data_IF_562873701711
#
_entry.id   IF_562873701711
#
_cell.length_a   1.000
_cell.length_b   1.000
_cell.length_c   1.000
_cell.angle_alpha   90.00
_cell.angle_beta   90.00
_cell.angle_gamma   90.00
#
_symmetry.space_group_name_H-M   'P 1'
#
loop_
_entity.id
_entity.type
_entity.pdbx_description
1 polymer ?
#
# COMPACT_ATOMS: atom_id res chain seq x y z
N UNK A 1 -8.17 0.99 5.67
CA UNK A 1 -6.49 0.77 5.20
C UNK A 1 -6.39 -0.75 5.12
N UNK A 2 -6.88 -1.37 5.75
CA UNK A 2 -6.54 -2.84 5.78
C UNK A 2 -7.37 -3.56 4.40
N UNK A 3 -8.69 -3.25 4.23
CA UNK A 3 -9.32 -3.32 2.69
C UNK A 3 -8.27 -3.48 1.63
N UNK A 4 -7.54 -2.04 1.75
CA UNK A 4 -7.11 -1.59 0.74
C UNK A 4 -5.91 -2.73 0.52
N UNK A 5 -4.52 -2.95 1.55
CA UNK A 5 -3.78 -3.95 0.98
C UNK A 5 -4.39 -5.14 0.37
N UNK A 6 -5.50 -5.70 1.63
CA UNK A 6 -5.90 -7.11 0.98
C UNK A 6 -6.46 -7.26 0.13
N UNK A 7 -7.46 -5.89 -0.86
CA UNK A 7 -7.50 -5.80 -2.40
C UNK A 7 -6.53 -5.60 -3.11
N UNK A 8 -5.14 -5.21 -2.86
CA UNK A 8 -4.05 -5.01 -3.80
C UNK A 8 -3.61 -6.23 -4.11
N UNK A 9 -3.89 -7.83 -3.09
CA UNK A 9 -3.31 -8.55 -3.35
C UNK A 9 -4.07 -9.32 -5.03
N UNK A 10 -5.44 -9.01 -4.89
CA UNK A 10 -6.34 -9.20 -5.92
C UNK A 10 -6.04 -8.90 -7.06
N UNK A 11 -5.74 -7.15 -7.23
CA UNK A 11 -5.61 -6.62 -7.81
C UNK A 11 -4.18 -7.13 -8.83
N UNK A 12 -3.05 -7.21 -8.46
CA UNK A 12 -2.42 -7.94 -8.56
C UNK A 12 -2.54 -9.53 -9.58
N UNK A 13 -2.93 -10.47 -8.91
CA UNK A 13 -3.70 -11.34 -9.52
C UNK A 13 -4.33 -10.87 -11.03
N UNK A 14 -5.47 -10.18 -10.88
CA UNK A 14 -6.33 -9.59 -11.88
C UNK A 14 -5.31 -9.04 -12.97
N UNK A 15 -4.31 -8.75 -12.72
CA UNK A 15 -3.24 -8.00 -13.36
C UNK A 15 -2.54 -9.67 -14.39
N UNK A 16 -2.17 -10.04 -13.55
CA UNK A 16 -1.24 -11.34 -13.66
C UNK A 16 -2.56 -11.85 -15.26
N UNK A 17 -3.27 -12.42 -14.87
CA UNK A 17 -4.66 -13.04 -15.68
C UNK A 17 -4.89 -12.06 -16.67
N UNK A 18 -5.06 -11.15 -16.60
CA UNK A 18 -5.29 -10.01 -17.59
C UNK A 18 -4.17 -10.10 -18.82
N UNK A 19 -2.78 -9.76 -18.56
CA UNK A 19 -1.31 -9.86 -19.16
C UNK A 19 -0.97 -11.22 -19.39
N UNK A 20 -1.60 -12.15 -18.85
CA UNK A 20 -1.17 -13.76 -19.57
C UNK A 20 0.79 -14.12 -18.91
N UNK A 21 0.73 -12.76 -18.08
CA UNK A 21 2.36 -12.20 -18.31
C UNK A 21 2.41 -12.01 -16.59
N UNK A 22 3.83 -11.75 -16.35
CA UNK A 22 4.00 -11.46 -14.98
C UNK A 22 3.87 -12.24 -13.91
N UNK A 23 3.46 -13.49 -14.20
CA UNK A 23 3.55 -14.63 -12.85
C UNK A 23 4.81 -14.72 -11.86
N UNK A 24 4.45 -14.98 -10.80
CA UNK A 24 5.42 -14.56 -9.90
C UNK A 24 6.41 -16.39 -9.73
N UNK A 25 6.16 -17.58 -10.10
CA UNK A 25 6.46 -18.39 -9.64
C UNK A 25 6.47 -19.45 -11.04
N UNK A 26 7.67 -20.22 -10.93
CA UNK A 26 7.33 -21.52 -12.22
C UNK A 26 6.21 -22.38 -12.25
N UNK A 27 6.02 -22.94 -11.01
CA UNK A 27 4.73 -23.44 -11.28
C UNK A 27 2.82 -23.06 -11.62
N UNK A 28 3.14 -21.49 -11.82
CA UNK A 28 1.94 -20.73 -12.53
C UNK A 28 2.00 -21.28 -13.98
N UNK A 29 3.27 -21.78 -14.43
CA UNK A 29 3.07 -22.51 -15.76
C UNK A 29 2.48 -23.49 -15.99
N UNK A 30 1.68 -24.02 -15.05
CA UNK A 30 0.78 -25.56 -15.23
C UNK A 30 -0.30 -25.36 -15.93
N UNK A 31 -0.35 -26.05 -16.86
CA UNK A 31 -2.07 -26.17 -17.43
C UNK A 31 -2.46 -26.24 -16.59
N UNK A 32 -4.15 -25.81 -16.78
CA UNK A 32 -4.92 -25.38 -15.43
C UNK A 32 -6.01 -24.18 -15.96
N UNK A 33 -7.14 -24.28 -15.27
CA UNK A 33 -8.58 -23.36 -15.80
C UNK A 33 -8.37 -22.22 -15.64
N UNK A 34 -7.00 -21.59 -15.41
CA UNK A 34 -6.47 -20.29 -15.13
C UNK A 34 -5.38 -19.97 -16.81
N UNK A 35 -4.49 -20.96 -16.47
CA UNK A 35 -3.23 -20.81 -17.41
C UNK A 35 -3.76 -22.01 -18.71
N UNK A 36 -4.49 -21.73 -19.80
CA UNK A 36 -4.27 -22.99 -20.56
C UNK A 36 -3.72 -22.99 -22.10
N UNK A 37 -2.97 -22.33 -21.86
CA UNK A 37 -1.63 -22.07 -22.81
C UNK A 37 -0.27 -21.60 -22.55
N UNK A 38 0.31 -22.17 -21.76
CA UNK A 38 1.35 -21.67 -20.68
C UNK A 38 2.47 -21.61 -21.55
N UNK A 39 2.98 -20.71 -21.13
CA UNK A 39 4.42 -20.48 -22.23
C UNK A 39 5.80 -19.51 -20.93
N UNK A 40 6.98 -19.80 -21.16
CA UNK A 40 7.98 -19.49 -20.23
C UNK A 40 8.36 -18.11 -20.46
N UNK A 41 7.42 -17.28 -21.31
CA UNK A 41 7.46 -15.77 -21.41
C UNK A 41 6.58 -15.14 -20.42
N UNK A 42 5.38 -16.13 -20.04
CA UNK A 42 4.51 -15.87 -18.59
C UNK A 42 5.40 -14.88 -17.55
N UNK A 43 6.48 -16.01 -17.43
CA UNK A 43 7.80 -15.74 -16.05
C UNK A 43 8.26 -14.55 -16.06
N UNK A 44 8.23 -13.82 -17.51
CA UNK A 44 8.96 -12.18 -17.80
C UNK A 44 8.17 -11.53 -17.07
N UNK A 45 9.40 -10.60 -16.81
CA UNK A 45 9.09 -9.37 -16.12
C UNK A 45 8.02 -8.16 -16.56
N UNK A 46 7.06 -8.19 -16.12
CA UNK A 46 5.39 -7.26 -16.57
C UNK A 46 5.50 -6.10 -15.95
N UNK A 47 5.67 -4.95 -16.58
CA UNK A 47 5.91 -3.55 -15.11
C UNK A 47 4.28 -3.46 -15.17
N UNK A 48 3.40 -3.68 -16.05
CA UNK A 48 2.08 -3.43 -15.30
C UNK A 48 1.70 -4.63 -13.98
N UNK A 49 1.93 -5.56 -14.13
CA UNK A 49 1.77 -6.10 -13.06
C UNK A 49 2.82 -5.96 -11.54
N UNK A 50 3.91 -5.57 -11.87
CA UNK A 50 4.86 -5.24 -11.02
C UNK A 50 5.25 -3.95 -10.52
N UNK A 51 3.82 -2.92 -11.08
CA UNK A 51 3.80 -1.84 -10.49
C UNK A 51 2.37 -2.36 -9.33
N UNK A 52 1.89 -2.89 -9.29
CA UNK A 52 0.86 -3.34 -8.27
C UNK A 52 1.51 -3.84 -7.51
N UNK A 53 2.47 -4.93 -7.67
CA UNK A 53 3.38 -5.58 -6.25
C UNK A 53 4.24 -3.87 -5.25
N UNK A 54 4.69 -3.20 -6.56
CA UNK A 54 5.46 -2.16 -5.91
C UNK A 54 4.51 -1.13 -4.41
N UNK A 55 2.99 -0.93 -5.73
CA UNK A 55 2.16 -0.23 -4.65
C UNK A 55 1.68 -1.37 -3.44
N UNK A 56 1.75 -2.45 -3.60
CA UNK A 56 1.14 -3.08 -2.51
C UNK A 56 2.51 -3.54 -1.62
N UNK A 57 3.71 -3.24 -2.05
CA UNK A 57 4.97 -3.66 -0.79
C UNK A 57 5.01 -2.15 -0.34
N UNK A 58 4.74 -0.88 -1.24
CA UNK A 58 4.85 0.40 -0.46
C UNK A 58 3.45 0.81 0.97
N UNK A 59 2.44 -0.04 0.44
CA UNK A 59 1.48 -0.52 1.54
C UNK A 59 1.70 -1.40 2.57
N UNK A 60 2.14 -2.64 2.54
CA UNK A 60 2.76 -2.87 3.81
C UNK A 60 3.92 -2.71 4.29
N UNK A 61 5.41 -1.60 4.07
CA UNK A 61 5.88 -0.69 4.58
C UNK A 61 5.24 -0.05 5.56
N UNK A 62 3.81 0.53 5.04
CA UNK A 62 3.48 2.23 5.67
C UNK A 62 2.16 1.88 6.25
N UNK A 63 1.56 1.13 6.04
CA UNK A 63 0.10 0.97 6.89
C UNK A 63 0.27 0.18 8.52
N UNK A 64 0.88 -0.80 8.19
CA UNK A 64 0.74 -1.26 9.21
C UNK A 64 1.46 -0.50 11.08
N UNK A 65 2.31 0.43 10.20
CA UNK A 65 3.14 1.71 11.35
C UNK A 65 1.69 2.04 11.68
N UNK A 66 1.18 2.87 10.52
CA UNK A 66 -0.08 3.61 11.06
C UNK A 66 -1.03 2.95 11.74
N UNK A 67 -1.23 1.78 11.44
CA UNK A 67 -2.34 1.04 12.37
C UNK A 67 -2.20 0.52 13.91
N UNK A 68 -0.53 0.89 14.11
CA UNK A 68 0.15 0.63 15.50
C UNK A 68 0.31 2.09 16.05
N UNK A 69 0.62 2.69 15.42
CA UNK A 69 0.70 4.52 15.79
C UNK A 69 -0.64 4.86 16.35
N UNK A 70 -1.76 4.98 15.14
CA UNK A 70 -3.08 5.02 15.29
C UNK A 70 -3.97 4.64 16.33
N UNK A 71 -3.99 2.75 16.56
CA UNK A 71 -3.93 2.35 18.37
C UNK A 71 -3.64 3.04 19.59
N UNK A 72 -2.05 2.88 19.38
CA UNK A 72 -1.66 3.55 20.79
C UNK A 72 -1.94 5.17 21.11
N UNK A 73 -2.27 5.46 19.70
CA UNK A 73 -2.86 7.28 19.46
C UNK A 73 -4.20 7.51 20.33
N UNK A 74 -4.89 6.56 19.92
CA UNK A 74 -6.01 6.58 20.44
C UNK A 74 -6.26 6.32 21.81
N UNK A 75 -5.50 5.48 22.59
CA UNK A 75 -5.27 4.88 23.92
C UNK A 75 -4.70 5.99 24.62
N UNK A 76 -4.02 7.13 24.33
CA UNK A 76 -3.75 8.13 24.93
C UNK A 76 -4.55 9.59 25.00
N UNK A 77 -5.60 9.23 24.47
CA UNK A 77 -6.93 9.80 24.80
C UNK A 77 -6.31 11.19 24.08
N UNK A 78 -6.05 11.54 22.74
CA UNK A 78 -5.68 12.99 22.31
C UNK A 78 -7.20 13.44 22.27
N UNK A 79 -6.57 14.78 21.86
CA UNK A 79 -7.91 15.65 21.29
C UNK A 79 -8.71 15.19 20.40
N UNK A 80 -10.25 15.67 20.00
CA UNK A 80 -10.85 14.63 18.69
C UNK A 80 -9.91 15.42 17.73
N UNK A 81 -9.94 16.51 17.36
CA UNK A 81 -9.95 17.35 16.30
C UNK A 81 -8.58 16.88 15.86
N UNK A 82 -6.91 16.24 16.52
CA UNK A 82 -6.12 16.59 16.50
C UNK A 82 -6.52 14.71 15.71
N UNK A 83 -6.76 13.85 16.58
CA UNK A 83 -6.95 12.51 15.88
C UNK A 83 -8.10 12.01 14.45
N UNK A 84 -8.16 13.35 14.50
CA UNK A 84 -9.71 13.18 13.14
C UNK A 84 -8.41 13.65 11.99
N UNK A 85 -7.78 14.64 12.05
CA UNK A 85 -6.42 15.43 11.64
C UNK A 85 -6.02 14.35 11.10
N UNK A 86 -5.00 13.95 12.01
CA UNK A 86 -4.07 13.00 11.44
C UNK A 86 -4.79 11.17 10.90
N UNK A 87 -5.87 10.81 11.63
CA UNK A 87 -6.28 9.30 11.05
C UNK A 87 -6.32 9.71 9.89
N UNK A 88 -7.41 10.51 9.43
CA UNK A 88 -8.26 11.05 8.57
C UNK A 88 -7.20 11.23 7.13
N UNK A 89 -6.02 12.27 7.63
CA UNK A 89 -5.34 13.21 6.88
C UNK A 89 -4.18 11.70 5.96
N UNK A 90 -3.71 10.83 7.59
CA UNK A 90 -3.23 9.60 6.92
C UNK A 90 -4.29 8.74 5.46
N UNK A 91 -5.32 8.63 5.98
CA UNK A 91 -5.71 8.01 4.79
C UNK A 91 -6.22 8.40 3.48
N UNK A 92 -6.30 9.72 3.28
CA UNK A 92 -6.27 10.45 2.36
C UNK A 92 -4.97 10.50 1.58
N UNK A 93 -3.94 10.94 1.97
CA UNK A 93 -2.45 10.66 1.73
C UNK A 93 -2.24 9.24 1.25
N UNK A 94 -2.24 8.53 1.73
CA UNK A 94 -2.65 7.04 1.06
C UNK A 94 -2.97 6.57 -0.16
N UNK A 95 -4.53 7.26 -0.32
CA UNK A 95 -5.04 7.02 -1.55
C UNK A 95 -4.67 7.82 -2.50
N UNK A 96 -4.35 8.99 -2.37
CA UNK A 96 -3.92 9.71 -3.67
C UNK A 96 -2.83 9.68 -3.72
N UNK A 97 -1.56 8.76 -2.84
CA UNK A 97 -0.35 8.00 -3.40
C UNK A 97 -1.01 7.00 -4.55
N UNK A 98 -1.52 5.94 -3.65
CA UNK A 98 -1.88 4.88 -4.41
C UNK A 98 -2.61 5.20 -6.12
N UNK A 99 -3.55 6.28 -5.81
CA UNK A 99 -4.24 6.97 -7.39
C UNK A 99 -2.78 7.59 -8.37
N UNK A 100 -1.61 8.43 -7.82
CA UNK A 100 -0.58 8.67 -8.42
C UNK A 100 0.07 7.81 -8.82
N UNK A 101 0.29 6.34 -8.03
CA UNK A 101 1.18 5.09 -8.53
C UNK A 101 0.29 4.34 -9.86
N UNK A 102 -0.97 4.28 -9.56
CA UNK A 102 -1.72 3.87 -10.33
C UNK A 102 -1.59 4.27 -11.84
N UNK A 103 -1.87 5.04 -12.02
CA UNK A 103 -2.17 6.32 -12.96
C UNK A 103 -0.45 7.00 -13.57
N UNK A 104 0.41 6.51 -13.29
CA UNK A 104 1.63 6.76 -13.66
C UNK A 104 2.65 7.94 -13.31
N UNK A 105 1.87 8.55 -12.47
CA UNK A 105 2.29 10.00 -12.06
C UNK A 105 3.64 10.03 -11.72
N UNK A 106 4.27 11.66 -11.74
CA UNK A 106 5.95 12.08 -11.59
C UNK A 106 5.84 11.43 -10.09
N UNK A 107 7.19 10.98 -10.32
CA UNK A 107 8.28 11.01 -9.08
C UNK A 107 7.41 11.81 -8.15
N UNK A 108 7.96 12.82 -8.01
CA UNK A 108 7.50 14.14 -6.94
C UNK A 108 6.18 14.00 -6.95
N UNK A 109 5.52 13.97 -7.57
CA UNK A 109 3.99 13.88 -6.93
C UNK A 109 3.67 12.56 -6.07
N UNK A 110 4.16 11.13 -6.30
CA UNK A 110 3.96 10.02 -5.48
C UNK A 110 4.89 10.49 -3.98
N UNK A 111 6.36 11.05 -3.94
CA UNK A 111 6.86 11.49 -3.06
C UNK A 111 6.25 12.62 -1.88
N UNK A 112 5.66 13.05 -2.75
CA UNK A 112 4.67 14.57 -1.81
C UNK A 112 3.62 13.82 -1.21
N UNK A 113 3.03 12.63 -1.61
CA UNK A 113 1.49 12.00 -0.96
C UNK A 113 2.46 10.80 0.13
N UNK A 114 3.35 10.38 -0.58
CA UNK A 114 3.69 9.44 0.42
C UNK A 114 4.69 10.37 1.68
N UNK A 115 5.05 11.17 1.58
CA UNK A 115 6.47 11.67 3.00
C UNK A 115 5.12 12.67 3.65
N UNK A 116 4.00 13.03 3.41
CA UNK A 116 2.80 13.46 4.32
C UNK A 116 2.51 12.47 4.96
N UNK A 117 2.31 11.35 4.61
CA UNK A 117 1.80 10.04 5.16
C UNK A 117 2.46 9.87 6.25
N UNK A 118 3.98 9.69 6.10
CA UNK A 118 4.88 9.61 6.84
C UNK A 118 5.09 10.52 7.91
N UNK A 119 4.93 11.57 7.66
CA UNK A 119 5.13 13.02 8.60
C UNK A 119 3.90 12.99 9.63
N UNK A 120 2.74 12.44 8.85
CA UNK A 120 1.78 11.91 10.03
C UNK A 120 1.85 11.29 11.23
N UNK A 121 2.29 9.45 10.73
CA UNK A 121 3.14 8.82 11.71
C UNK A 121 4.03 9.22 12.50
N UNK A 122 4.99 9.70 11.92
CA UNK A 122 5.55 10.79 13.19
C UNK A 122 5.08 11.66 14.15
N UNK A 123 4.50 12.45 13.78
CA UNK A 123 3.43 13.11 14.31
C UNK A 123 3.13 12.06 15.30
N UNK A 124 2.37 10.85 15.20
CA UNK A 124 1.37 10.22 15.82
C UNK A 124 2.19 9.64 17.13
N UNK A 125 3.77 9.03 16.49
CA UNK A 125 4.46 8.62 17.52
C UNK A 125 5.27 8.95 18.25
N UNK A 126 5.53 10.95 18.00
CA UNK A 126 5.82 11.95 18.94
C UNK A 126 4.93 12.35 19.92
N UNK A 127 3.66 12.29 19.48
CA UNK A 127 2.84 12.45 20.73
C UNK A 127 1.99 11.56 21.49
N UNK A 128 2.30 10.47 20.91
CA UNK A 128 2.22 9.04 21.72
C UNK A 128 3.17 9.17 23.26
N UNK A 129 4.63 9.35 22.84
CA UNK A 129 5.70 9.20 23.33
C UNK A 129 5.70 10.59 24.20
N UNK A 130 5.22 11.71 23.92
CA UNK A 130 5.01 12.92 25.00
C UNK A 130 3.97 12.29 25.95
N UNK A 131 3.01 11.87 25.70
CA UNK A 131 2.09 11.42 26.31
C UNK A 131 1.94 10.07 27.42
N UNK A 132 3.37 9.45 27.32
CA UNK A 132 3.44 8.49 27.95
C UNK A 132 4.84 8.10 29.27
N UNK A 133 5.88 9.25 29.07
CA UNK A 133 7.46 9.70 29.28
C UNK A 133 6.55 10.87 30.31
N UNK A 134 5.60 12.21 30.18
CA UNK A 134 5.39 13.01 31.02
C UNK A 134 4.17 12.91 31.77
#
# INVERSE_FOLDING_TARGET
MVLKIMGQGWMTVYRMMKSEAGFASPEDLREGLLNKSPSPEQLDINDYVDRSRRMHRNDLENIPAFLCAGLLLVAVSPPLLLAQVLLYGFVIARLLHAYAYATAKSHEVRATFYTIGSLIVIAMALYVLANVIV
#
